data_IF_527100913924
#
_entry.id   IF_527100913924
#
_cell.length_a   1.000
_cell.length_b   1.000
_cell.length_c   1.000
_cell.angle_alpha   90.00
_cell.angle_beta   90.00
_cell.angle_gamma   90.00
#
_symmetry.space_group_name_H-M   'P 1'
#
loop_
_entity.id
_entity.type
_entity.pdbx_description
1 polymer ?
#
# COMPACT_ATOMS: atom_id res chain seq x y z
N UNK A 1 -18.43 -20.76 -6.10
CA UNK A 1 -17.02 -21.23 -4.91
C UNK A 1 -16.81 -20.15 -4.01
N UNK A 2 -17.36 -20.73 -2.90
CA UNK A 2 -17.28 -19.49 -1.49
C UNK A 2 -16.29 -18.82 -1.48
N UNK A 3 -16.04 -17.29 -1.69
CA UNK A 3 -14.73 -16.79 -1.26
C UNK A 3 -14.57 -16.92 0.18
N UNK A 4 -13.18 -17.74 0.39
CA UNK A 4 -12.78 -17.49 1.83
C UNK A 4 -11.90 -16.48 2.34
N UNK A 5 -11.68 -16.38 3.30
CA UNK A 5 -10.53 -15.33 3.70
C UNK A 5 -9.09 -15.25 3.25
N UNK A 6 -8.76 -14.32 2.68
CA UNK A 6 -7.82 -13.92 2.03
C UNK A 6 -6.61 -14.26 3.45
N UNK A 7 -5.72 -14.74 2.99
CA UNK A 7 -4.53 -14.96 3.91
C UNK A 7 -3.50 -13.65 4.03
N UNK A 8 -3.70 -12.74 2.76
CA UNK A 8 -3.30 -11.77 2.81
C UNK A 8 -3.88 -10.67 2.53
N UNK A 9 -3.87 -9.43 3.17
CA UNK A 9 -4.68 -8.04 2.41
C UNK A 9 -4.41 -7.11 1.67
N UNK A 10 -5.19 -6.31 1.06
CA UNK A 10 -4.95 -5.44 0.11
C UNK A 10 -4.19 -4.36 0.00
N UNK A 11 -2.98 -5.13 0.25
CA UNK A 11 -2.06 -3.53 0.67
C UNK A 11 -1.73 -2.73 -0.33
N UNK A 12 -1.80 -3.07 -1.99
CA UNK A 12 -1.62 -2.33 -2.94
C UNK A 12 -3.18 -1.47 -2.99
N UNK A 13 -4.18 -1.81 -2.49
CA UNK A 13 -5.18 -0.95 -3.10
C UNK A 13 -5.25 0.00 -1.79
N UNK A 14 -4.74 -0.57 -0.48
CA UNK A 14 -3.84 1.27 0.31
C UNK A 14 -3.10 2.01 0.01
N UNK A 15 -2.29 1.61 -0.73
CA UNK A 15 -1.06 2.51 -1.57
C UNK A 15 -2.05 3.26 -2.17
N UNK A 16 -2.95 2.43 -3.01
CA UNK A 16 -3.47 3.75 -4.50
C UNK A 16 -4.45 4.51 -3.73
N UNK A 17 -5.25 3.92 -2.67
CA UNK A 17 -6.28 4.71 -1.68
C UNK A 17 -5.55 5.51 -1.13
N UNK A 18 -4.51 5.23 0.17
CA UNK A 18 -3.46 6.84 0.10
C UNK A 18 -3.49 7.76 -0.93
N UNK A 19 -2.97 7.74 -1.92
CA UNK A 19 -2.50 8.36 -3.23
C UNK A 19 -4.24 9.35 -3.40
N UNK A 20 -5.24 8.45 -3.97
CA UNK A 20 -6.51 8.96 -4.09
C UNK A 20 -7.12 10.00 -2.87
N UNK A 21 -6.40 9.22 -1.72
CA UNK A 21 -7.02 10.63 -0.74
C UNK A 21 -6.31 11.74 -0.58
N UNK A 22 -5.14 11.71 -1.18
CA UNK A 22 -3.85 13.31 -0.65
C UNK A 22 -4.42 13.74 -2.18
N UNK A 23 -4.96 12.90 -3.19
CA UNK A 23 -5.05 14.37 -4.25
C UNK A 23 -6.65 14.42 -3.53
N UNK A 24 -7.63 13.76 -3.44
CA UNK A 24 -8.87 14.35 -2.79
C UNK A 24 -8.71 15.56 -1.57
N UNK A 25 -7.47 15.58 -0.80
CA UNK A 25 -7.12 16.64 0.05
C UNK A 25 -7.19 17.87 -1.10
N UNK A 26 -6.14 17.74 -1.75
CA UNK A 26 -5.69 18.45 -2.69
C UNK A 26 -6.63 19.66 -3.33
N UNK A 27 -7.71 19.12 -3.60
CA UNK A 27 -8.80 19.56 -4.08
C UNK A 27 -8.56 18.79 -6.03
N UNK A 28 -9.69 19.69 -6.65
CA UNK A 28 -10.19 19.33 -8.16
C UNK A 28 -10.26 17.49 -8.34
N UNK A 29 -9.91 17.10 -9.41
CA UNK A 29 -10.78 16.23 -9.87
C UNK A 29 -9.62 14.84 -9.84
N UNK A 30 -8.44 15.25 -9.42
CA UNK A 30 -7.46 14.07 -9.42
C UNK A 30 -7.96 12.68 -8.45
N UNK A 31 -8.29 12.82 -7.67
CA UNK A 31 -8.63 11.67 -6.63
C UNK A 31 -10.10 10.96 -7.25
N UNK A 32 -10.84 11.39 -7.37
CA UNK A 32 -11.85 10.64 -9.15
C UNK A 32 -11.16 10.40 -10.03
N UNK A 33 -10.25 11.15 -11.03
CA UNK A 33 -9.25 10.19 -11.47
C UNK A 33 -8.52 8.84 -11.41
N UNK A 34 -7.95 9.04 -10.03
CA UNK A 34 -7.49 7.92 -9.58
C UNK A 34 -8.40 6.85 -9.27
N UNK A 35 -9.43 7.02 -8.66
CA UNK A 35 -10.28 5.84 -8.38
C UNK A 35 -11.29 5.39 -9.76
N UNK A 36 -11.09 6.05 -10.83
CA UNK A 36 -11.86 6.37 -11.92
C UNK A 36 -10.83 5.00 -12.68
N UNK A 37 -9.29 5.06 -12.79
CA UNK A 37 -8.31 4.25 -13.35
C UNK A 37 -8.49 2.47 -12.19
N UNK A 38 -8.78 2.66 -11.03
CA UNK A 38 -8.71 1.99 -10.41
C UNK A 38 -10.40 1.07 -10.58
N UNK A 39 -10.89 1.38 -11.06
CA UNK A 39 -12.34 0.64 -12.19
C UNK A 39 -13.33 1.08 -11.10
N UNK A 40 -13.80 2.15 -10.06
CA UNK A 40 -15.00 2.42 -9.80
C UNK A 40 -15.50 3.84 -10.53
N UNK A 41 -15.30 3.05 -12.29
CA UNK A 41 -16.00 4.36 -13.24
C UNK A 41 -15.68 5.46 -13.46
N UNK A 42 -16.05 6.06 -14.11
CA UNK A 42 -15.54 7.41 -15.50
C UNK A 42 -14.75 6.92 -16.14
N UNK A 43 -13.97 8.38 -17.37
CA UNK A 43 -13.48 8.14 -18.49
C UNK A 43 -11.73 7.65 -18.07
N UNK A 44 -11.53 6.68 -18.68
CA UNK A 44 -10.15 5.93 -18.05
C UNK A 44 -8.78 7.22 -19.00
N UNK A 45 -9.18 7.65 -20.20
CA UNK A 45 -8.26 8.12 -20.78
C UNK A 45 -7.85 8.93 -20.21
N UNK A 46 -8.52 10.49 -19.97
CA UNK A 46 -8.38 11.55 -19.60
C UNK A 46 -7.98 11.23 -18.22
N UNK A 47 -8.66 10.15 -17.05
CA UNK A 47 -7.88 10.33 -16.07
C UNK A 47 -6.16 9.84 -16.24
N UNK A 48 -5.92 9.01 -17.17
CA UNK A 48 -4.56 8.61 -17.36
C UNK A 48 -3.81 9.59 -17.91
N UNK A 49 -4.55 10.36 -18.81
CA UNK A 49 -3.60 12.17 -19.41
C UNK A 49 -3.16 12.93 -18.03
N UNK A 50 -4.29 12.77 -17.19
CA UNK A 50 -4.20 13.93 -16.27
C UNK A 50 -2.86 13.26 -15.13
N UNK A 51 -3.05 12.34 -14.84
CA UNK A 51 -2.11 11.45 -14.11
C UNK A 51 -0.67 11.58 -14.56
N UNK A 52 0.01 10.89 -15.47
CA UNK A 52 0.59 11.21 -16.46
C UNK A 52 1.19 12.49 -16.01
N UNK A 53 0.49 13.33 -16.96
CA UNK A 53 1.31 14.83 -16.81
C UNK A 53 1.81 15.88 -15.40
N UNK A 54 0.96 15.26 -14.74
CA UNK A 54 1.23 15.71 -13.24
C UNK A 54 1.98 14.83 -12.18
N UNK A 55 1.95 13.89 -12.40
CA UNK A 55 1.96 12.95 -11.05
C UNK A 55 3.18 11.86 -11.74
N UNK A 56 4.26 12.52 -12.85
CA UNK A 56 5.33 11.56 -13.58
C UNK A 56 6.53 11.06 -12.79
N UNK A 57 6.65 10.65 -11.49
CA UNK A 57 7.33 10.21 -10.76
C UNK A 57 6.72 8.79 -9.82
N UNK A 58 5.25 9.28 -9.54
CA UNK A 58 4.63 8.70 -8.02
C UNK A 58 3.71 7.54 -8.70
N UNK A 59 2.85 8.24 -9.97
CA UNK A 59 1.92 7.28 -10.60
C UNK A 59 2.60 6.33 -11.23
N UNK A 60 3.67 6.51 -12.24
CA UNK A 60 4.55 5.17 -12.69
C UNK A 60 5.16 4.04 -11.26
N UNK A 61 5.46 4.85 -10.24
CA UNK A 61 5.77 4.27 -9.43
C UNK A 61 4.93 3.34 -8.97
N UNK A 62 3.61 3.71 -8.44
CA UNK A 62 2.08 2.87 -8.22
C UNK A 62 1.50 1.61 -9.08
N UNK A 63 2.13 2.08 -10.41
CA UNK A 63 2.21 1.24 -11.50
C UNK A 63 2.61 -0.02 -11.87
N UNK A 64 4.24 0.00 -10.96
CA UNK A 64 4.86 -0.73 -11.21
C UNK A 64 5.10 -1.77 -9.85
N UNK A 65 4.03 -1.59 -8.82
CA UNK A 65 3.68 -1.96 -7.96
C UNK A 65 2.89 -2.85 -7.91
N UNK A 66 1.79 -1.87 -8.62
CA UNK A 66 0.75 -2.95 -8.90
C UNK A 66 0.68 -4.14 -10.28
N UNK A 67 1.95 -3.74 -10.56
CA UNK A 67 2.20 -5.13 -11.35
C UNK A 67 3.01 -5.72 -11.27
N UNK A 68 3.26 -6.18 -10.22
CA UNK A 68 4.50 -6.98 -9.82
C UNK A 68 3.40 -8.45 -9.86
N UNK A 69 4.17 -9.61 -9.80
CA UNK A 69 3.74 -10.75 -10.08
C UNK A 69 3.29 -10.93 -8.57
N UNK A 70 4.07 -10.68 -7.63
CA UNK A 70 3.80 -11.21 -6.46
C UNK A 70 2.56 -10.40 -5.42
N UNK A 71 1.95 -8.71 -6.35
CA UNK A 71 0.51 -8.72 -6.26
C UNK A 71 -0.29 -9.31 -6.31
N UNK A 72 -0.05 -9.73 -7.88
CA UNK A 72 -1.52 -11.30 -8.15
C UNK A 72 -1.51 -12.04 -6.97
N UNK A 73 -0.08 -12.66 -6.36
CA UNK A 73 -0.32 -13.61 -5.73
C UNK A 73 -1.25 -13.22 -4.34
N UNK A 74 -1.05 -12.23 -3.67
CA UNK A 74 -1.41 -11.77 -2.52
C UNK A 74 -3.40 -12.02 -2.85
N UNK A 75 -3.39 -11.36 -3.89
CA UNK A 75 -4.79 -11.31 -3.96
C UNK A 75 -6.15 -12.73 -4.37
N UNK A 76 -5.07 -13.56 -4.62
CA UNK A 76 -5.92 -14.50 -4.81
C UNK A 76 -5.43 -15.73 -3.60
N UNK A 77 -4.73 -15.63 -3.08
CA UNK A 77 -4.40 -16.81 -1.68
C UNK A 77 -5.19 -16.75 -0.36
N UNK A 78 -6.21 -17.15 -0.42
CA UNK A 78 -7.29 -17.30 0.62
C UNK A 78 -7.51 -18.48 1.20
N UNK A 79 -8.38 -18.83 1.94
CA UNK A 79 -8.70 -20.12 2.16
C UNK A 79 -10.08 -20.30 1.50
N UNK A 80 -10.78 -21.76 1.92
CA UNK A 80 -12.05 -21.93 1.67
C UNK A 80 -12.86 -22.01 2.58
N UNK A 81 -13.14 -21.41 3.18
CA UNK A 81 -13.99 -20.66 4.53
C UNK A 81 -14.89 -20.00 4.03
N UNK A 82 -16.03 -20.30 4.84
CA UNK A 82 -17.16 -19.42 4.19
C UNK A 82 -16.54 -17.97 4.83
N UNK A 83 -16.21 -16.70 3.89
CA UNK A 83 -16.06 -15.43 4.92
C UNK A 83 -17.01 -15.41 6.01
N UNK A 84 -16.71 -15.06 7.07
CA UNK A 84 -16.76 -14.28 8.72
C UNK A 84 -17.34 -12.94 8.63
N UNK A 85 -17.97 -12.10 8.22
CA UNK A 85 -18.51 -10.81 8.27
C UNK A 85 -17.41 -10.30 9.53
N UNK A 86 -16.89 -9.10 9.55
CA UNK A 86 -15.66 -8.70 10.47
C UNK A 86 -15.18 -9.55 11.17
N UNK A 87 -14.15 -10.29 10.70
CA UNK A 87 -13.22 -11.25 11.57
C UNK A 87 -12.29 -10.24 12.05
N UNK A 88 -11.50 -9.95 12.86
CA UNK A 88 -10.69 -9.74 14.08
C UNK A 88 -9.34 -9.33 13.07
N UNK A 89 -9.22 -10.30 12.20
CA UNK A 89 -7.78 -9.86 11.19
C UNK A 89 -8.45 -8.79 10.49
N UNK A 90 -9.67 -8.97 9.41
CA UNK A 90 -10.05 -7.74 8.98
C UNK A 90 -10.35 -6.26 9.34
N UNK A 91 -10.52 -6.29 10.60
CA UNK A 91 -11.08 -5.29 11.76
C UNK A 91 -9.57 -4.32 12.18
N UNK A 92 -8.74 -5.42 12.47
CA UNK A 92 -7.24 -4.87 12.87
C UNK A 92 -6.63 -4.33 11.48
N UNK A 93 -6.59 -4.43 10.09
CA UNK A 93 -5.96 -4.27 9.05
C UNK A 93 -6.56 -3.18 8.69
N UNK A 94 -8.09 -3.29 8.25
CA UNK A 94 -8.95 -1.57 8.38
C UNK A 94 -8.31 -0.86 8.89
N UNK A 95 -8.32 -0.48 10.38
CA UNK A 95 -7.34 0.60 11.68
C UNK A 95 -6.24 1.23 10.82
N UNK A 96 -5.30 0.02 10.57
CA UNK A 96 -4.13 -0.38 10.68
C UNK A 96 -3.67 0.70 8.82
N UNK A 97 -4.76 0.36 8.17
CA UNK A 97 -4.82 1.36 6.78
C UNK A 97 -5.43 2.84 7.04
N UNK A 98 -6.45 2.83 7.74
CA UNK A 98 -7.19 3.97 7.92
C UNK A 98 -5.88 4.82 8.42
N UNK A 99 -4.60 4.32 9.40
CA UNK A 99 -3.76 5.04 10.26
C UNK A 99 -2.77 5.69 9.06
N UNK A 100 -2.23 4.19 8.40
CA UNK A 100 -1.22 4.53 7.00
C UNK A 100 -1.82 5.29 6.12
N UNK A 101 -2.83 5.34 5.69
CA UNK A 101 -3.60 6.50 4.64
C UNK A 101 -4.01 7.94 5.55
N UNK A 102 -3.95 8.51 6.52
CA UNK A 102 -4.21 9.37 7.31
C UNK A 102 -2.63 10.11 7.55
N UNK A 103 -1.72 8.71 7.91
CA UNK A 103 -0.13 9.52 8.18
C UNK A 103 0.42 9.89 6.54
N UNK A 104 0.25 9.95 5.56
CA UNK A 104 0.19 9.78 4.39
C UNK A 104 -0.12 11.36 3.58
N UNK A 105 -1.68 11.03 4.31
CA UNK A 105 -2.39 12.60 3.78
C UNK A 105 -1.75 13.51 4.73
N UNK A 106 -1.40 13.62 5.52
CA UNK A 106 -0.68 14.46 6.97
C UNK A 106 0.22 15.02 6.82
N UNK A 107 1.47 13.77 6.34
CA UNK A 107 2.55 13.92 5.54
C UNK A 107 2.73 14.49 4.20
N UNK A 108 1.73 14.56 3.60
CA UNK A 108 1.81 15.14 2.28
C UNK A 108 1.70 16.37 2.09
N UNK A 109 0.59 16.79 3.43
CA UNK A 109 0.11 18.46 3.41
C UNK A 109 1.06 18.84 4.58
N UNK A 110 2.40 18.54 5.07
CA UNK A 110 3.42 18.86 5.75
C UNK A 110 2.94 19.22 6.95
N UNK A 111 2.53 18.21 7.75
CA UNK A 111 1.97 18.23 8.70
C UNK A 111 3.02 17.70 9.64
N UNK A 112 3.06 17.69 11.25
CA UNK A 112 3.94 17.00 11.97
C UNK A 112 3.75 15.80 12.47
N UNK A 113 2.97 14.75 11.69
CA UNK A 113 2.91 13.59 12.12
C UNK A 113 3.96 12.67 11.89
N UNK A 114 4.85 11.66 12.50
CA UNK A 114 5.41 10.98 12.11
C UNK A 114 5.30 10.42 10.48
N UNK A 115 6.58 10.12 10.48
CA UNK A 115 6.92 8.99 8.66
C UNK A 115 5.78 8.19 8.76
N UNK A 116 5.17 8.28 7.52
CA UNK A 116 4.30 7.12 6.80
C UNK A 116 4.57 5.76 6.92
N UNK A 117 6.43 5.70 7.07
CA UNK A 117 6.59 4.06 7.14
C UNK A 117 6.34 3.38 8.36
N UNK A 118 6.34 4.27 9.54
CA UNK A 118 5.73 3.40 10.87
C UNK A 118 4.05 3.10 10.65
N UNK A 119 3.33 4.13 10.13
CA UNK A 119 2.09 3.49 10.18
C UNK A 119 2.13 2.34 8.71
N UNK A 120 2.50 2.52 7.87
CA UNK A 120 2.93 1.14 7.11
C UNK A 120 3.66 -0.52 7.67
N UNK A 121 4.49 -0.26 8.53
CA UNK A 121 4.66 -1.41 8.92
C UNK A 121 3.61 -1.57 9.98
N UNK A 122 2.61 -1.02 10.68
CA UNK A 122 2.20 -1.65 11.51
C UNK A 122 0.88 -2.31 10.49
N UNK A 123 0.93 -1.66 9.61
CA UNK A 123 -0.20 -1.97 8.31
C UNK A 123 0.49 -3.74 8.08
N UNK A 124 1.54 -3.93 7.33
CA UNK A 124 2.56 -5.16 7.15
C UNK A 124 2.15 -6.05 8.43
N UNK A 125 2.01 -5.54 9.39
CA UNK A 125 1.75 -6.49 10.63
C UNK A 125 0.68 -7.35 11.18
N UNK A 126 -0.63 -5.85 10.82
CA UNK A 126 -1.76 -6.35 10.47
C UNK A 126 -2.18 -7.21 9.36
N UNK A 127 -1.51 -7.33 8.63
CA UNK A 127 -2.12 -7.82 6.98
C UNK A 127 -1.98 -8.51 6.60
N UNK A 128 -1.40 -10.09 8.00
CA UNK A 128 -1.85 -11.55 7.62
C UNK A 128 -2.89 -12.17 8.28
N UNK A 129 -3.46 -12.91 7.91
CA UNK A 129 -4.50 -13.77 8.49
C UNK A 129 -3.37 -15.35 8.78
N UNK A 130 -3.23 -14.82 10.30
CA UNK A 130 -2.34 -16.53 10.20
C UNK A 130 -3.35 -17.78 10.28
N UNK A 131 -4.96 -17.44 10.82
CA UNK A 131 -5.90 -18.62 10.42
C UNK A 131 -6.38 -19.03 9.30
N UNK A 132 -6.46 -17.78 8.45
CA UNK A 132 -6.13 -18.55 6.62
C UNK A 132 -5.22 -19.20 6.56
N UNK A 133 -4.14 -18.61 6.84
CA UNK A 133 -3.07 -18.96 6.43
C UNK A 133 -3.00 -20.58 6.64
N UNK A 134 -2.86 -21.00 7.88
CA UNK A 134 -3.25 -22.33 8.28
C UNK A 134 -3.89 -23.02 7.65
N UNK A 135 -5.44 -22.51 7.04
CA UNK A 135 -6.55 -23.22 6.65
C UNK A 135 -6.27 -23.39 5.10
N UNK A 136 -5.43 -22.75 4.62
CA UNK A 136 -4.95 -22.63 3.16
C UNK A 136 -4.02 -23.75 3.20
N UNK A 137 -2.90 -23.48 3.90
CA UNK A 137 -1.72 -24.77 4.16
C UNK A 137 -2.38 -26.38 4.43
N UNK A 138 -3.63 -26.22 5.06
CA UNK A 138 -4.01 -27.76 5.23
C UNK A 138 -4.75 -27.86 3.98
N UNK A 139 -5.19 -27.08 3.07
CA UNK A 139 -5.98 -27.29 1.58
C UNK A 139 -6.70 -25.90 1.02
N UNK A 140 -6.18 -26.19 -0.01
CA UNK A 140 -6.97 -25.36 -0.84
C UNK A 140 -7.70 -25.67 -2.31
N UNK A 141 -8.84 -25.38 -2.44
CA UNK A 141 -9.41 -25.34 -4.01
C UNK A 141 -8.77 -24.47 -5.12
N UNK A 142 -7.89 -23.59 -4.42
CA UNK A 142 -7.36 -22.73 -5.54
C UNK A 142 -7.13 -23.26 -6.74
N UNK A 143 -7.05 -23.36 -8.10
CA UNK A 143 -6.63 -23.68 -9.09
C UNK A 143 -4.66 -23.74 -9.21
N UNK A 144 -4.41 -22.49 -8.92
CA UNK A 144 -2.89 -21.90 -8.73
C UNK A 144 -2.03 -22.69 -7.29
N UNK A 145 -2.77 -22.85 -6.56
CA UNK A 145 -2.44 -23.49 -5.01
C UNK A 145 -1.01 -24.74 -5.13
N UNK A 146 -0.41 -24.58 -4.89
CA UNK A 146 0.68 -25.63 -4.64
C UNK A 146 -0.26 -26.90 -4.14
N UNK A 147 -0.03 -28.13 -4.91
CA UNK A 147 -0.57 -29.25 -4.35
C UNK A 147 -0.20 -29.78 -2.91
N UNK A 148 1.12 -29.67 -2.40
CA UNK A 148 1.33 -30.34 -1.22
C UNK A 148 1.60 -29.20 -0.09
N UNK A 149 1.04 -29.67 0.88
CA UNK A 149 0.87 -28.30 2.32
C UNK A 149 2.27 -27.71 2.22
N UNK A 150 3.67 -28.47 1.97
CA UNK A 150 4.62 -27.69 2.67
C UNK A 150 4.58 -26.47 1.31
N UNK A 151 4.64 -26.65 -0.12
CA UNK A 151 4.29 -26.31 -1.31
C UNK A 151 3.67 -24.51 -1.10
N UNK A 152 2.30 -24.63 -0.27
CA UNK A 152 1.59 -23.73 0.06
C UNK A 152 2.13 -23.11 0.96
N UNK A 153 2.71 -23.46 2.46
CA UNK A 153 3.52 -22.88 3.24
C UNK A 153 4.29 -21.92 2.21
N UNK A 154 5.47 -23.00 1.89
CA UNK A 154 6.52 -21.81 1.10
C UNK A 154 5.84 -20.97 0.62
N UNK A 155 5.36 -20.72 -0.56
CA UNK A 155 4.34 -19.57 -1.12
C UNK A 155 4.15 -19.12 0.01
N UNK A 156 3.26 -19.29 1.17
CA UNK A 156 2.92 -17.99 2.30
C UNK A 156 4.13 -17.36 2.52
N UNK A 157 5.51 -17.92 2.66
CA UNK A 157 6.27 -17.21 3.17
C UNK A 157 7.23 -16.50 3.01
N UNK A 158 7.24 -17.07 0.80
CA UNK A 158 8.00 -16.13 0.30
C UNK A 158 6.70 -14.70 -0.12
N UNK A 159 5.59 -14.82 -0.17
CA UNK A 159 4.85 -13.46 -0.10
C UNK A 159 4.92 -12.95 1.03
N UNK A 160 5.13 -13.30 2.08
CA UNK A 160 5.73 -12.75 3.70
C UNK A 160 6.99 -12.26 3.71
N UNK A 161 8.05 -12.45 2.80
CA UNK A 161 9.14 -11.85 2.47
C UNK A 161 9.36 -10.76 1.90
N UNK A 162 8.18 -10.99 0.70
CA UNK A 162 7.98 -9.94 -0.25
C UNK A 162 7.43 -8.49 0.38
N UNK A 163 6.22 -8.84 0.79
CA UNK A 163 5.66 -7.64 1.53
C UNK A 163 6.32 -6.97 2.86
N UNK A 164 7.30 -7.68 3.45
CA UNK A 164 8.17 -7.12 4.16
C UNK A 164 9.47 -6.44 3.70
N UNK A 165 10.08 -6.86 2.48
CA UNK A 165 11.02 -6.49 1.95
C UNK A 165 10.84 -6.16 0.76
N UNK A 166 10.18 -6.16 -0.68
CA UNK A 166 10.36 -5.41 -1.73
C UNK A 166 9.52 -4.60 -1.27
N UNK A 167 8.28 -4.67 -1.67
CA UNK A 167 7.25 -3.98 -1.66
C UNK A 167 6.83 -3.03 -0.40
N UNK A 168 7.92 -3.04 0.72
CA UNK A 168 8.05 -2.20 1.77
C UNK A 168 9.41 -0.88 1.06
N UNK A 169 10.00 -1.69 0.27
CA UNK A 169 10.99 -1.16 -0.33
C UNK A 169 10.28 -0.13 -1.20
N UNK A 170 9.69 -0.17 -2.36
CA UNK A 170 9.03 0.02 -2.85
C UNK A 170 7.83 1.17 -2.63
N UNK A 171 7.10 1.25 -1.67
CA UNK A 171 6.05 2.35 -0.93
C UNK A 171 6.98 3.44 -0.35
N UNK A 172 8.19 2.67 0.45
CA UNK A 172 8.90 4.23 0.73
C UNK A 172 9.52 4.76 -0.18
N UNK A 173 9.94 4.05 -1.68
CA UNK A 173 10.32 4.78 -2.90
C UNK A 173 8.89 5.17 -3.71
N UNK A 174 8.04 4.96 -3.34
CA UNK A 174 6.28 5.67 -3.97
C UNK A 174 6.06 6.97 -3.15
N UNK A 175 6.76 6.85 -1.72
CA UNK A 175 6.58 8.03 -0.83
C UNK A 175 7.39 9.50 -1.34
N UNK A 176 8.57 8.84 -1.50
CA UNK A 176 9.50 10.27 -1.63
C UNK A 176 9.28 10.90 -3.36
N UNK A 177 8.91 9.41 -4.44
CA UNK A 177 8.39 10.12 -5.26
C UNK A 177 6.86 11.07 -5.41
N UNK A 178 6.11 10.67 -4.85
CA UNK A 178 4.69 11.10 -4.40
C UNK A 178 5.24 13.01 -3.84
N UNK A 179 6.00 12.50 -3.04
CA UNK A 179 6.62 14.37 -2.52
C UNK A 179 7.08 15.26 -3.70
N UNK A 180 7.80 14.44 -3.95
CA UNK A 180 9.12 15.14 -5.37
C UNK A 180 7.67 15.88 -6.26
N UNK A 181 6.51 14.81 -7.10
CA UNK A 181 5.63 15.42 -7.66
C UNK A 181 4.95 16.50 -7.03
N UNK A 182 4.60 16.13 -5.81
CA UNK A 182 3.90 17.55 -5.43
C UNK A 182 4.62 18.98 -4.94
N UNK A 183 6.10 18.51 -5.11
CA UNK A 183 6.96 20.16 -5.58
C UNK A 183 6.84 19.92 -6.73
N UNK A 184 6.81 19.74 -7.64
CA UNK A 184 7.00 20.51 -8.62
C UNK A 184 5.32 20.92 -9.25
N UNK A 185 4.27 20.46 -8.62
CA UNK A 185 3.09 21.30 -9.05
C UNK A 185 2.76 22.26 -8.36
N UNK A 186 4.04 23.29 -8.26
CA UNK A 186 3.35 24.58 -7.51
C UNK A 186 2.14 25.04 -6.55
N UNK A 187 2.26 24.25 -5.66
CA UNK A 187 1.06 24.83 -4.59
C UNK A 187 2.07 25.82 -3.66
N UNK A 188 0.76 26.59 -3.73
CA UNK A 188 0.87 28.12 -3.02
C UNK A 188 1.50 27.69 -1.67
N UNK A 189 2.66 27.25 -1.51
CA UNK A 189 3.98 27.06 0.06
C UNK A 189 3.92 28.17 1.25
N UNK A 190 3.02 29.53 0.47
CA UNK A 190 3.27 30.82 1.16
C UNK A 190 2.68 30.88 2.57
N UNK A 191 1.92 29.81 2.90
CA UNK A 191 1.54 28.83 4.19
C UNK A 191 1.96 28.26 5.38
N UNK A 192 3.25 27.59 4.77
CA UNK A 192 3.81 26.76 5.56
C UNK A 192 5.00 26.49 5.20
N UNK A 193 6.01 27.38 4.70
CA UNK A 193 7.00 27.02 4.53
C UNK A 193 8.50 26.82 5.32
N UNK A 194 7.62 26.93 6.65
CA UNK A 194 8.36 26.84 7.68
C UNK A 194 8.06 25.24 8.68
N UNK A 195 7.42 24.04 7.80
CA UNK A 195 6.95 23.09 8.55
C UNK A 195 7.25 22.15 7.79
N UNK A 196 7.92 22.43 6.53
CA UNK A 196 8.36 21.02 5.37
C UNK A 196 9.74 20.60 5.80
N UNK A 197 10.10 22.24 5.77
CA UNK A 197 11.81 22.40 5.79
C UNK A 197 12.20 21.51 7.00
N UNK A 198 11.32 22.12 7.59
CA UNK A 198 11.87 20.93 9.16
C UNK A 198 11.59 19.73 9.18
N UNK A 199 10.46 19.19 8.28
CA UNK A 199 10.17 18.02 8.19
C UNK A 199 11.65 17.41 7.12
N UNK A 200 12.17 17.81 6.40
CA UNK A 200 13.14 17.48 5.49
C UNK A 200 14.42 17.63 6.39
N UNK A 201 14.62 18.73 7.23
CA UNK A 201 15.74 18.45 7.82
C UNK A 201 15.75 17.60 9.23
N UNK A 202 14.65 17.06 9.38
CA UNK A 202 15.00 15.46 10.29
C UNK A 202 15.54 14.74 9.13
N UNK A 203 15.61 14.32 7.83
CA UNK A 203 16.19 13.77 6.78
C UNK A 203 15.36 12.56 6.75
N UNK A 204 15.71 12.36 4.97
CA UNK A 204 15.81 10.64 4.65
C UNK A 204 16.67 10.11 5.58
N UNK A 205 16.36 10.01 7.06
CA UNK A 205 17.52 9.15 7.98
C UNK A 205 17.16 7.97 8.16
N UNK A 206 18.12 7.15 8.17
CA UNK A 206 18.64 6.09 8.60
C UNK A 206 17.03 4.82 9.09
N UNK A 207 16.03 5.29 9.73
CA UNK A 207 14.73 4.91 10.16
C UNK A 207 13.83 4.72 9.36
N UNK A 208 13.95 5.51 7.98
CA UNK A 208 13.36 5.02 6.78
C UNK A 208 13.26 3.55 6.17
N UNK A 209 14.64 2.90 6.08
CA UNK A 209 14.88 1.79 6.04
C UNK A 209 14.98 0.73 7.15
N UNK A 210 14.74 -0.11 7.23
CA UNK A 210 15.03 -1.25 8.28
C UNK A 210 16.61 -1.03 8.49
N UNK A 211 18.03 -1.33 9.22
CA UNK A 211 19.18 -1.72 9.34
C UNK A 211 18.76 -2.86 8.48
N UNK A 212 19.58 -3.15 7.78
CA UNK A 212 19.83 -4.82 7.17
C UNK A 212 20.11 -5.36 8.42
N UNK A 213 19.30 -6.59 8.66
CA UNK A 213 19.06 -7.81 9.67
C UNK A 213 20.62 -8.25 9.30
N UNK A 214 21.49 -7.79 9.99
CA UNK A 214 22.93 -8.92 9.75
C UNK A 214 24.16 -7.46 9.85
N UNK A 215 23.88 -6.44 10.13
CA UNK A 215 25.31 -5.25 10.76
C UNK A 215 25.33 -5.47 11.79
N UNK A 216 25.73 -6.47 12.76
CA UNK A 216 26.40 -5.37 13.95
C UNK A 216 28.37 -5.17 13.86
#
# INVERSE_FOLDING_TARGET
MAKGNHVFNDFDGCIASAFADVLAKMGGEGGAHLRALNGSGGPVAPARTFMDSKFTRSYPSLLVIRSNPRIAEIHWVQDDAVVAANDENSGAFGEAAAAFRSAVVDWAMGGDRDNPMAAWRQLVNAGVDHAAMERFVAGSSQSLAPRSAEGRRTLCLEIEKFIRGALTKDTAKWLIELRLDLQLQNYDYAKSESGWKATLGKGLGPGWFAPASGAG
#
